data_IF_217587834415
#
_entry.id   IF_217587834415
#
_cell.length_a   1.000
_cell.length_b   1.000
_cell.length_c   1.000
_cell.angle_alpha   90.00
_cell.angle_beta   90.00
_cell.angle_gamma   90.00
#
_symmetry.space_group_name_H-M   'P 1'
#
loop_
_entity.id
_entity.type
_entity.pdbx_description
1 polymer ?
#
# COMPACT_ATOMS: atom_id res chain seq x y z
N UNK A 1 17.54 25.02 5.51
CA UNK A 1 17.50 24.09 4.40
C UNK A 1 18.50 23.19 4.07
N UNK A 2 19.41 23.98 3.64
CA UNK A 2 20.51 22.94 2.88
C UNK A 2 21.14 23.32 4.16
N UNK A 3 21.98 23.20 4.79
CA UNK A 3 22.33 22.83 6.18
C UNK A 3 22.10 21.64 6.77
N UNK A 4 20.88 21.37 6.80
CA UNK A 4 19.72 20.48 7.47
C UNK A 4 20.50 18.70 6.82
N UNK A 5 20.13 19.43 4.94
CA UNK A 5 20.33 18.15 4.22
C UNK A 5 21.99 17.56 4.32
N UNK A 6 23.00 18.75 4.07
CA UNK A 6 24.29 18.75 4.68
C UNK A 6 24.42 17.60 5.83
N UNK A 7 23.69 17.98 6.79
CA UNK A 7 24.25 17.91 8.58
C UNK A 7 23.53 15.69 8.10
N UNK A 8 22.56 15.79 7.34
CA UNK A 8 21.74 14.32 7.23
C UNK A 8 22.45 13.62 6.42
N UNK A 9 22.94 13.97 5.11
CA UNK A 9 24.15 13.46 4.21
C UNK A 9 25.31 13.15 4.93
N UNK A 10 25.92 13.73 5.69
CA UNK A 10 27.27 13.64 6.42
C UNK A 10 27.18 12.12 7.24
N UNK A 11 26.13 12.04 7.65
CA UNK A 11 25.55 11.00 8.73
C UNK A 11 25.47 9.68 7.98
N UNK A 12 25.61 9.71 6.25
CA UNK A 12 24.98 8.36 5.28
C UNK A 12 25.58 7.07 6.48
N UNK A 13 26.74 6.79 6.59
CA UNK A 13 27.00 5.89 7.34
C UNK A 13 26.43 5.18 8.51
N UNK A 14 25.51 6.17 8.98
CA UNK A 14 24.74 5.83 10.14
C UNK A 14 23.69 4.61 9.66
N UNK A 15 23.02 4.77 8.65
CA UNK A 15 21.91 5.15 8.05
C UNK A 15 21.86 3.38 6.31
N UNK A 16 23.36 3.65 5.78
CA UNK A 16 23.73 2.89 5.12
C UNK A 16 23.61 1.79 5.43
N UNK A 17 22.57 0.58 4.38
CA UNK A 17 23.00 -0.84 4.61
C UNK A 17 24.27 -1.10 4.15
N UNK A 18 24.96 -0.39 3.50
CA UNK A 18 26.25 -1.37 3.11
C UNK A 18 27.57 -0.74 4.05
N UNK A 19 27.32 0.45 5.01
CA UNK A 19 28.00 0.60 6.47
C UNK A 19 28.01 -0.47 7.42
N UNK A 20 26.95 -0.97 7.77
CA UNK A 20 26.23 -1.53 8.95
C UNK A 20 26.83 -3.01 8.68
N UNK A 21 27.74 -3.48 8.00
CA UNK A 21 28.06 -4.58 7.84
C UNK A 21 28.99 -5.06 9.27
N UNK A 22 29.40 -4.86 10.27
CA UNK A 22 29.89 -4.73 11.41
C UNK A 22 29.05 -5.13 12.75
N UNK A 23 27.44 -4.43 12.48
CA UNK A 23 26.73 -4.19 13.88
C UNK A 23 25.87 -5.81 13.15
N UNK A 24 25.65 -6.48 14.61
CA UNK A 24 25.15 -8.08 14.47
C UNK A 24 23.71 -7.16 14.82
N UNK A 25 22.70 -6.55 14.41
CA UNK A 25 22.01 -5.94 13.91
C UNK A 25 20.75 -7.48 13.59
N UNK A 26 20.40 -7.93 14.65
CA UNK A 26 19.16 -9.12 14.81
C UNK A 26 17.98 -8.04 14.23
N UNK A 27 18.17 -8.13 12.51
CA UNK A 27 17.89 -7.68 11.65
C UNK A 27 16.08 -7.82 11.53
N UNK A 28 15.76 -6.32 11.73
CA UNK A 28 14.08 -6.06 11.31
C UNK A 28 14.37 -6.36 9.86
N UNK A 29 15.24 -6.70 8.86
CA UNK A 29 15.75 -6.94 7.74
C UNK A 29 14.96 -8.01 7.25
N UNK A 30 14.00 -8.32 8.27
CA UNK A 30 13.12 -9.94 8.36
C UNK A 30 12.15 -9.98 6.94
N UNK A 31 12.01 -10.84 6.28
CA UNK A 31 11.04 -11.17 5.37
C UNK A 31 9.54 -10.59 5.99
N UNK A 32 9.23 -11.09 6.93
CA UNK A 32 8.16 -10.72 7.61
C UNK A 32 7.59 -8.91 7.21
N UNK A 33 8.30 -8.16 7.33
CA UNK A 33 7.97 -6.54 7.06
C UNK A 33 7.52 -6.27 5.24
N UNK A 34 8.36 -6.90 4.70
CA UNK A 34 8.26 -7.18 3.33
C UNK A 34 7.09 -8.02 2.93
N UNK A 35 6.61 -9.01 3.70
CA UNK A 35 5.32 -9.61 3.73
C UNK A 35 3.96 -9.05 3.91
N UNK A 36 4.34 -8.35 4.91
CA UNK A 36 3.34 -7.60 5.63
C UNK A 36 3.09 -6.44 4.59
N UNK A 37 3.73 -6.15 3.95
CA UNK A 37 3.59 -5.06 3.10
C UNK A 37 2.93 -5.52 1.68
N UNK A 38 3.17 -6.33 1.20
CA UNK A 38 3.18 -6.98 0.05
C UNK A 38 1.34 -7.49 0.50
N UNK A 39 1.42 -8.59 1.47
CA UNK A 39 -0.23 -8.29 1.64
C UNK A 39 -1.30 -7.44 2.07
N UNK A 40 -0.84 -6.20 2.62
CA UNK A 40 -1.54 -4.98 2.65
C UNK A 40 -1.67 -4.77 0.88
N UNK A 41 -0.57 -4.29 -0.07
CA UNK A 41 -1.13 -3.79 -0.91
C UNK A 41 -1.81 -4.89 -1.67
N UNK A 42 -1.52 -6.17 -1.97
CA UNK A 42 -1.97 -7.18 -2.64
C UNK A 42 -3.74 -7.27 -2.01
N UNK A 43 -3.81 -7.54 -0.95
CA UNK A 43 -5.22 -7.88 -0.63
C UNK A 43 -6.41 -7.06 -0.42
N UNK A 44 -5.56 -5.27 0.72
CA UNK A 44 -6.64 -4.36 0.33
C UNK A 44 -6.70 -3.40 -0.97
N UNK A 45 -5.58 -3.06 -1.78
CA UNK A 45 -5.11 -2.28 -2.61
C UNK A 45 -6.04 -2.84 -4.27
N UNK A 46 -5.16 -4.09 -4.21
CA UNK A 46 -5.44 -5.12 -5.50
C UNK A 46 -6.15 -5.88 -5.58
N UNK A 47 -7.12 -6.34 -4.42
CA UNK A 47 -8.12 -7.26 -3.98
C UNK A 47 -7.51 -8.86 -4.94
N UNK A 48 -6.19 -8.87 -5.03
CA UNK A 48 -5.55 -10.61 -5.59
C UNK A 48 -5.72 -11.43 -4.91
N UNK A 49 -6.60 -12.58 -5.39
CA UNK A 49 -6.55 -13.63 -4.75
C UNK A 49 -5.74 -14.35 -5.00
N UNK A 50 -4.39 -14.30 -5.79
CA UNK A 50 -3.19 -14.96 -6.08
C UNK A 50 -1.97 -14.33 -5.36
N UNK A 51 -1.19 -15.82 -4.74
CA UNK A 51 -0.57 -14.86 -3.71
C UNK A 51 1.36 -14.11 -4.87
N UNK A 52 1.42 -13.11 -4.90
CA UNK A 52 2.38 -12.57 -5.59
C UNK A 52 3.66 -12.77 -4.44
N UNK A 53 5.30 -12.72 -5.24
CA UNK A 53 5.98 -12.65 -4.16
C UNK A 53 6.56 -11.40 -4.90
N UNK A 54 7.73 -10.50 -3.83
CA UNK A 54 7.80 -8.74 -3.69
C UNK A 54 8.16 -8.65 -5.02
N UNK A 55 8.59 -9.17 -5.93
CA UNK A 55 9.27 -8.76 -7.41
C UNK A 55 8.20 -8.48 -8.36
N UNK A 56 6.94 -10.00 -8.51
CA UNK A 56 6.37 -9.90 -9.21
C UNK A 56 4.92 -8.68 -8.64
N UNK A 57 4.75 -8.08 -7.79
CA UNK A 57 4.48 -7.23 -6.83
C UNK A 57 4.78 -6.00 -7.52
N UNK A 58 6.30 -5.93 -7.69
CA UNK A 58 6.46 -4.47 -8.10
C UNK A 58 5.72 -4.32 -9.93
N UNK A 59 6.19 -5.85 -10.21
CA UNK A 59 6.10 -5.89 -11.51
C UNK A 59 4.61 -5.46 -11.39
N UNK A 60 3.83 -6.03 -11.36
CA UNK A 60 2.31 -5.76 -11.33
C UNK A 60 1.81 -4.22 -11.24
N UNK A 61 2.38 -3.68 -10.41
CA UNK A 61 2.61 -2.37 -10.03
C UNK A 61 2.82 -1.24 -11.23
N UNK A 62 3.74 -1.64 -11.53
CA UNK A 62 4.68 -0.80 -12.64
C UNK A 62 3.85 -1.26 -13.81
N UNK A 63 3.16 -1.90 -14.13
CA UNK A 63 3.18 -2.28 -15.76
C UNK A 63 1.47 -2.78 -15.79
N UNK A 64 1.13 -3.30 -14.70
CA UNK A 64 -0.72 -4.12 -14.78
C UNK A 64 -1.64 -3.40 -14.24
N UNK A 65 -1.28 -2.71 -13.45
CA UNK A 65 -2.06 -1.79 -12.29
C UNK A 65 -3.14 -1.11 -12.77
N UNK A 66 -2.84 -0.22 -13.98
CA UNK A 66 -3.89 0.15 -14.52
C UNK A 66 -4.59 -0.43 -15.46
N UNK A 67 -4.25 -1.70 -16.21
CA UNK A 67 -5.40 -2.57 -16.73
C UNK A 67 -6.13 -3.51 -16.07
N UNK A 68 -5.63 -3.43 -14.89
CA UNK A 68 -6.30 -3.93 -13.70
C UNK A 68 -7.86 -3.25 -13.11
N UNK A 69 -7.67 -2.08 -13.07
CA UNK A 69 -8.46 -1.46 -12.43
C UNK A 69 -9.55 -1.10 -13.61
N UNK A 70 -9.20 -0.55 -15.03
CA UNK A 70 -10.04 -0.29 -15.93
C UNK A 70 -10.99 -1.56 -15.99
N UNK A 71 -10.22 -2.68 -15.83
CA UNK A 71 -11.40 -3.89 -16.32
C UNK A 71 -12.16 -4.17 -14.82
N UNK A 72 -11.70 -3.46 -13.63
CA UNK A 72 -12.68 -3.65 -12.32
C UNK A 72 -13.98 -2.61 -12.65
N UNK A 73 -13.22 -1.41 -13.10
CA UNK A 73 -14.73 -0.03 -13.44
C UNK A 73 -15.34 -0.45 -14.50
N UNK A 74 -15.07 -1.42 -15.69
CA UNK A 74 -15.75 -1.98 -16.56
C UNK A 74 -16.77 -2.96 -16.30
N UNK A 75 -16.09 -3.95 -15.24
CA UNK A 75 -17.16 -4.61 -14.84
C UNK A 75 -18.03 -4.40 -13.87
N UNK A 76 -17.87 -3.20 -13.19
CA UNK A 76 -19.46 -2.56 -12.36
C UNK A 76 -19.77 -1.69 -13.23
N UNK A 77 -19.57 -1.45 -14.41
CA UNK A 77 -20.24 -0.12 -14.94
C UNK A 77 -21.51 -1.66 -15.59
N UNK A 78 -20.65 -2.33 -15.85
CA UNK A 78 -21.67 -3.68 -16.97
C UNK A 78 -22.68 -4.78 -15.59
N UNK A 79 -22.43 -4.48 -14.40
CA UNK A 79 -23.25 -4.72 -12.84
C UNK A 79 -22.80 -5.99 -12.94
N UNK A 80 -21.95 -6.59 -13.52
CA UNK A 80 -21.19 -7.81 -13.37
C UNK A 80 -20.32 -8.32 -11.66
N UNK A 81 -19.98 -7.20 -11.07
CA UNK A 81 -19.78 -7.56 -9.90
C UNK A 81 -20.49 -6.46 -8.77
N UNK A 82 -21.37 -7.44 -7.87
CA UNK A 82 -22.30 -6.20 -7.12
C UNK A 82 -21.44 -5.70 -5.65
N UNK A 83 -20.35 -6.44 -5.54
CA UNK A 83 -19.47 -6.12 -3.85
C UNK A 83 -19.40 -4.55 -3.77
N UNK A 84 -19.04 -3.25 -5.08
CA UNK A 84 -18.67 -2.00 -4.89
C UNK A 84 -20.14 -1.63 -4.20
N UNK A 85 -21.31 -2.32 -5.36
CA UNK A 85 -22.57 -1.66 -4.57
C UNK A 85 -22.87 -1.88 -3.08
N UNK A 86 -22.73 -3.28 -2.97
CA UNK A 86 -23.19 -3.76 -1.30
C UNK A 86 -22.38 -3.00 -0.22
N UNK A 87 -20.46 -2.41 -0.79
CA UNK A 87 -19.91 -1.60 0.12
C UNK A 87 -20.88 -0.54 0.22
N UNK A 88 -21.08 0.27 -1.15
CA UNK A 88 -21.76 2.04 -0.98
C UNK A 88 -22.55 1.58 -0.38
N UNK A 89 -23.43 0.76 -0.59
CA UNK A 89 -24.87 0.92 0.36
C UNK A 89 -24.75 0.50 1.76
N UNK A 90 -23.33 -0.33 2.18
CA UNK A 90 -23.02 -0.01 3.89
C UNK A 90 -22.66 1.37 4.48
N UNK A 91 -21.59 1.47 3.27
CA UNK A 91 -21.12 3.43 3.66
C UNK A 91 -22.12 4.05 3.77
N UNK A 92 -22.93 4.15 2.50
CA UNK A 92 -24.05 5.04 2.62
C UNK A 92 -25.63 4.71 3.71
N UNK A 93 -25.40 3.96 4.37
CA UNK A 93 -26.59 3.96 5.54
C UNK A 93 -25.82 4.16 6.96
N UNK A 94 -24.66 3.61 6.57
CA UNK A 94 -23.97 4.39 8.08
C UNK A 94 -23.78 5.73 7.96
N UNK A 95 -23.47 6.04 6.81
CA UNK A 95 -23.34 7.46 6.72
C UNK A 95 -24.76 8.20 7.06
N UNK A 96 -26.10 8.04 6.76
CA UNK A 96 -27.13 8.58 6.91
C UNK A 96 -27.25 9.10 8.19
N UNK A 97 -27.20 8.12 9.07
CA UNK A 97 -27.19 8.54 10.97
C UNK A 97 -25.74 9.16 11.10
N UNK A 98 -25.17 9.80 10.33
CA UNK A 98 -23.96 10.95 11.06
C UNK A 98 -24.31 11.89 11.42
N UNK A 99 -24.21 12.82 12.36
CA UNK A 99 -24.56 14.16 12.71
C UNK A 99 -23.19 14.78 12.38
N UNK A 100 -22.92 15.21 11.45
CA UNK A 100 -21.45 16.16 11.28
C UNK A 100 -21.37 16.96 11.66
N UNK A 101 -20.89 17.56 13.41
CA UNK A 101 -21.18 18.89 13.74
C UNK A 101 -19.88 19.41 13.25
N UNK A 102 -20.50 20.66 12.92
CA UNK A 102 -19.77 21.91 12.74
C UNK A 102 -18.79 22.31 13.29
N UNK A 103 -17.94 21.97 13.97
CA UNK A 103 -16.73 22.42 15.11
C UNK A 103 -16.20 23.81 14.38
N UNK A 104 -16.87 25.27 15.46
CA UNK A 104 -16.75 26.22 14.78
C UNK A 104 -15.49 26.65 15.25
#
# INVERSE_FOLDING_TARGET
MEEHIVGFWERKTEWCLCCRSSYLTRGHNTNNMVEVSIRIIKDNILQLCKALNAVATIDFVSNQLEQHYVGCIRKYALSRVAKPELLYNKFYLKAKELEVKKDR
#
